data_IF_468843066865
#
_entry.id   IF_468843066865
#
_cell.length_a   1.000
_cell.length_b   1.000
_cell.length_c   1.000
_cell.angle_alpha   90.00
_cell.angle_beta   90.00
_cell.angle_gamma   90.00
#
_symmetry.space_group_name_H-M   'P 1'
#
loop_
_entity.id
_entity.type
_entity.pdbx_description
1 polymer ?
#
# COMPACT_ATOMS: atom_id res chain seq x y z
N UNK A 1 8.83 27.14 94.75
CA UNK A 1 9.00 28.00 93.93
C UNK A 1 9.45 27.81 92.31
N UNK A 2 8.72 27.98 91.00
CA UNK A 2 8.77 27.94 89.51
C UNK A 2 8.58 26.92 89.16
N UNK A 3 6.75 26.95 89.00
CA UNK A 3 5.93 26.77 88.00
C UNK A 3 6.90 26.55 86.28
N UNK A 4 6.32 25.14 85.31
CA UNK A 4 6.53 25.30 84.30
C UNK A 4 5.82 24.18 83.54
N UNK A 5 4.88 25.19 82.59
CA UNK A 5 3.68 24.93 82.07
C UNK A 5 4.42 23.85 80.95
N UNK A 6 3.92 22.33 80.43
CA UNK A 6 4.07 21.20 79.43
C UNK A 6 2.96 21.62 78.63
N UNK A 7 4.01 22.14 77.71
CA UNK A 7 2.49 22.88 76.22
C UNK A 7 2.63 21.51 75.50
N UNK A 8 1.63 20.90 75.26
CA UNK A 8 1.86 19.12 74.30
C UNK A 8 1.52 20.10 72.63
N UNK A 9 2.73 20.00 72.07
CA UNK A 9 2.37 20.64 70.26
C UNK A 9 1.42 19.08 69.87
N UNK A 10 -0.12 19.58 69.48
CA UNK A 10 -0.49 18.01 68.33
C UNK A 10 0.53 18.32 66.98
N UNK A 11 1.05 17.67 66.55
CA UNK A 11 1.32 17.85 64.81
C UNK A 11 0.23 17.42 64.14
N UNK A 12 -0.23 18.04 63.31
CA UNK A 12 -0.90 18.00 62.13
C UNK A 12 -0.33 17.18 61.10
N UNK A 13 -0.31 15.50 60.41
CA UNK A 13 0.36 15.07 59.18
C UNK A 13 -0.54 15.47 58.33
N UNK A 14 -0.22 16.67 57.64
CA UNK A 14 -0.49 16.72 56.31
C UNK A 14 0.23 15.58 55.61
N UNK A 15 -0.81 14.89 54.83
CA UNK A 15 -0.74 13.83 54.07
C UNK A 15 -0.57 14.76 52.68
N UNK A 16 0.66 14.87 52.55
CA UNK A 16 1.07 15.15 50.78
C UNK A 16 1.03 13.95 49.75
N UNK A 17 -0.07 14.80 48.82
CA UNK A 17 -0.98 13.66 47.91
C UNK A 17 0.30 13.20 46.94
N UNK A 18 0.82 12.62 46.64
CA UNK A 18 1.84 12.48 45.97
C UNK A 18 0.70 12.65 44.09
N UNK A 19 1.76 14.03 43.50
CA UNK A 19 1.18 14.01 41.87
C UNK A 19 1.27 12.40 41.18
N UNK A 20 -0.14 11.83 41.06
CA UNK A 20 -0.18 10.70 40.05
C UNK A 20 0.84 11.29 39.03
N UNK A 21 1.72 11.11 38.13
CA UNK A 21 2.63 11.03 37.26
C UNK A 21 1.19 10.06 36.16
N UNK A 22 0.30 11.19 35.06
CA UNK A 22 -0.26 10.44 34.04
C UNK A 22 0.66 10.28 33.20
N UNK A 23 0.88 9.23 33.50
CA UNK A 23 2.12 8.17 32.66
C UNK A 23 0.97 8.37 30.68
N UNK A 24 0.98 8.87 30.34
CA UNK A 24 0.38 8.88 28.90
C UNK A 24 0.91 7.25 28.55
N UNK A 25 0.01 6.32 28.34
CA UNK A 25 -0.02 5.81 27.86
C UNK A 25 0.23 5.15 26.25
N UNK A 26 1.97 5.34 26.43
CA UNK A 26 2.70 5.25 24.88
C UNK A 26 1.99 4.60 23.55
N UNK A 27 1.54 5.00 22.50
CA UNK A 27 1.10 4.52 21.03
C UNK A 27 2.07 3.48 20.92
N UNK A 28 1.80 2.48 19.89
CA UNK A 28 2.87 1.05 19.10
C UNK A 28 2.98 0.38 20.83
N UNK A 29 1.47 -0.17 20.96
CA UNK A 29 1.80 -1.35 22.76
C UNK A 29 -0.12 -2.53 22.41
N UNK A 30 -0.07 -3.07 23.28
CA UNK A 30 -1.53 -3.59 23.71
C UNK A 30 -2.13 -2.41 24.74
N UNK A 31 -3.38 -2.96 24.14
CA UNK A 31 -4.42 -1.90 25.08
C UNK A 31 -5.59 -3.53 25.90
N UNK A 32 -5.54 -3.11 26.86
CA UNK A 32 -6.71 -4.01 27.76
C UNK A 32 -7.85 -3.18 27.90
N UNK A 33 -8.95 -3.23 26.95
CA UNK A 33 -10.37 -2.97 27.43
C UNK A 33 -10.46 -2.95 28.73
N UNK A 34 -11.00 -1.82 29.37
CA UNK A 34 -11.75 -1.84 31.02
C UNK A 34 -12.78 -1.11 30.82
N UNK A 35 -13.89 -1.45 32.00
CA UNK A 35 -15.71 -1.42 31.88
C UNK A 35 -15.24 0.51 31.56
N UNK A 36 -16.16 0.84 30.61
CA UNK A 36 -16.45 2.34 30.15
C UNK A 36 -16.28 2.91 29.00
N UNK A 37 -14.85 1.68 28.78
CA UNK A 37 -13.94 2.36 27.62
C UNK A 37 -14.80 2.88 26.17
N UNK A 38 -14.42 3.63 25.33
CA UNK A 38 -14.84 3.78 23.79
C UNK A 38 -12.90 3.80 23.66
N UNK A 39 -13.16 3.27 22.16
CA UNK A 39 -12.50 3.15 20.95
C UNK A 39 -11.74 4.83 20.96
N UNK A 40 -12.37 6.07 20.58
CA UNK A 40 -12.03 7.32 20.88
C UNK A 40 -11.09 7.78 22.19
N UNK A 41 -11.89 7.21 23.22
CA UNK A 41 -11.02 7.21 24.45
C UNK A 41 -9.88 7.11 24.81
N UNK A 42 -10.04 5.48 24.29
CA UNK A 42 -8.37 4.71 24.22
C UNK A 42 -8.01 5.36 23.00
N UNK A 43 -7.84 6.01 22.21
CA UNK A 43 -7.19 6.44 21.15
C UNK A 43 -6.41 8.07 21.72
N UNK A 44 -7.51 8.90 22.08
CA UNK A 44 -7.34 10.17 22.79
C UNK A 44 -6.33 9.88 24.01
N UNK A 45 -6.23 8.68 24.49
CA UNK A 45 -5.20 8.58 26.20
C UNK A 45 -4.00 7.77 25.35
N UNK A 46 -4.07 7.12 23.93
CA UNK A 46 -2.74 6.72 23.39
C UNK A 46 -1.91 7.71 22.41
N UNK A 47 -2.76 8.35 21.92
CA UNK A 47 -2.06 9.03 20.87
C UNK A 47 -2.17 11.24 21.41
N UNK A 48 -2.98 11.35 22.23
CA UNK A 48 -3.02 12.92 22.71
C UNK A 48 -4.21 13.52 21.32
N UNK A 49 -4.73 12.62 20.63
CA UNK A 49 -5.57 12.92 19.49
C UNK A 49 -6.42 11.63 19.41
N UNK A 50 -8.05 11.66 18.52
CA UNK A 50 -8.58 10.80 17.80
C UNK A 50 -7.96 9.86 16.94
N UNK A 51 -7.54 8.86 17.21
CA UNK A 51 -7.16 7.75 15.90
C UNK A 51 -7.98 6.74 15.79
N UNK A 52 -9.10 6.88 16.38
CA UNK A 52 -10.00 5.15 16.62
C UNK A 52 -10.23 4.47 15.83
N UNK A 53 -10.46 5.16 14.28
CA UNK A 53 -10.59 4.17 12.72
C UNK A 53 -9.24 3.55 12.64
N UNK A 54 -8.03 3.54 13.37
CA UNK A 54 -6.46 3.37 12.94
C UNK A 54 -6.43 2.10 13.77
N UNK A 55 -6.66 2.23 15.45
CA UNK A 55 -7.14 0.67 16.07
C UNK A 55 -8.23 0.11 15.67
N UNK A 56 -9.41 0.57 15.35
CA UNK A 56 -10.61 -0.41 14.78
C UNK A 56 -10.14 -1.79 13.78
N UNK A 57 -9.15 -0.67 12.69
CA UNK A 57 -8.56 -1.59 11.78
C UNK A 57 -7.79 -2.71 11.90
N UNK A 58 -7.02 -2.40 12.75
CA UNK A 58 -6.14 -3.37 13.37
C UNK A 58 -6.18 -4.16 14.13
N UNK A 59 -7.66 -3.94 14.89
CA UNK A 59 -8.56 -5.23 15.79
C UNK A 59 -9.49 -5.37 14.97
N UNK A 60 -9.89 -5.10 13.67
CA UNK A 60 -10.93 -5.63 13.12
C UNK A 60 -11.91 -7.47 13.69
N UNK A 61 -10.78 -8.26 13.79
CA UNK A 61 -10.44 -9.61 13.59
C UNK A 61 -11.31 -9.94 15.71
N UNK A 62 -10.89 -8.97 16.27
CA UNK A 62 -11.75 -8.68 17.66
C UNK A 62 -12.98 -8.04 17.93
N UNK A 63 -12.91 -6.71 16.64
CA UNK A 63 -14.00 -5.71 17.44
C UNK A 63 -15.41 -6.31 16.64
N UNK A 64 -14.84 -6.83 15.40
CA UNK A 64 -16.00 -6.80 14.56
C UNK A 64 -16.25 -5.45 13.35
N UNK A 65 -17.51 -5.62 13.07
CA UNK A 65 -17.93 -4.82 11.93
C UNK A 65 -18.29 -3.21 12.37
N UNK A 66 -19.03 -3.39 13.84
CA UNK A 66 -19.10 -2.25 14.16
C UNK A 66 -18.16 -1.80 15.42
N UNK A 67 -17.16 -0.37 15.37
CA UNK A 67 -16.42 0.00 16.01
C UNK A 67 -16.87 0.70 16.70
N UNK A 68 -18.28 0.89 17.64
CA UNK A 68 -18.80 1.16 18.98
C UNK A 68 -19.14 -0.14 20.15
N UNK A 69 -18.61 -1.25 19.61
CA UNK A 69 -18.65 -2.30 20.07
C UNK A 69 -17.63 -3.12 20.38
N UNK A 70 -16.82 -2.52 21.51
CA UNK A 70 -15.51 -3.15 22.39
C UNK A 70 -15.61 -3.89 23.67
N UNK A 71 -15.47 -5.01 23.87
CA UNK A 71 -15.60 -6.05 24.79
C UNK A 71 -14.65 -6.17 25.81
N UNK A 72 -15.06 -5.70 26.74
CA UNK A 72 -14.39 -5.70 28.03
C UNK A 72 -13.26 -6.80 28.56
N UNK A 73 -12.24 -6.73 28.38
CA UNK A 73 -11.10 -7.75 28.62
C UNK A 73 -10.17 -7.95 26.91
N UNK A 74 -11.10 -7.33 26.49
CA UNK A 74 -10.66 -8.20 25.36
C UNK A 74 -8.89 -6.87 24.82
N UNK A 75 -7.68 -7.51 24.31
CA UNK A 75 -6.52 -7.10 23.83
C UNK A 75 -6.96 -6.40 22.64
N UNK A 76 -6.44 -4.89 22.81
CA UNK A 76 -6.28 -4.17 21.69
C UNK A 76 -5.14 -4.18 20.76
N UNK A 77 -4.86 -4.31 19.51
CA UNK A 77 -3.25 -3.46 19.15
C UNK A 77 -3.28 -2.46 18.71
N UNK A 78 -2.21 -1.49 19.42
CA UNK A 78 -2.44 0.04 19.63
C UNK A 78 -1.36 0.26 18.48
N UNK A 79 -1.91 0.70 16.93
CA UNK A 79 -0.38 0.65 16.02
C UNK A 79 0.29 1.98 16.75
N UNK A 80 1.68 2.30 16.29
CA UNK A 80 2.25 2.93 16.42
C UNK A 80 2.01 5.03 16.13
N UNK A 81 2.68 5.28 16.05
CA UNK A 81 2.53 6.97 15.51
C UNK A 81 2.87 6.81 13.72
N UNK A 82 3.73 5.97 13.47
CA UNK A 82 4.04 5.65 12.07
C UNK A 82 3.22 4.72 11.58
N UNK A 83 2.35 3.78 12.24
CA UNK A 83 1.30 2.92 11.63
C UNK A 83 1.35 1.69 11.86
N UNK A 84 2.99 1.26 12.20
CA UNK A 84 3.25 -0.18 12.34
C UNK A 84 2.87 -0.55 13.73
N UNK A 85 2.92 -1.96 13.69
CA UNK A 85 2.32 -2.76 15.18
C UNK A 85 3.46 -3.11 15.97
N UNK A 86 3.09 -3.19 17.44
CA UNK A 86 3.89 -3.66 18.46
C UNK A 86 4.79 -4.86 18.00
N UNK A 87 3.86 -5.83 17.39
CA UNK A 87 4.99 -7.42 16.99
C UNK A 87 6.10 -6.71 15.59
N UNK A 88 5.43 -5.54 14.80
CA UNK A 88 7.00 -5.29 14.29
C UNK A 88 8.04 -4.97 14.49
N UNK A 89 7.83 -4.23 15.70
CA UNK A 89 9.12 -3.61 17.00
C UNK A 89 9.78 -4.55 17.07
N UNK A 90 9.72 -6.05 17.26
CA UNK A 90 10.80 -7.21 17.66
C UNK A 90 11.60 -7.50 16.30
N UNK A 91 10.94 -7.43 15.25
CA UNK A 91 12.23 -7.36 13.96
C UNK A 91 12.74 -6.36 14.09
N UNK A 92 12.29 -4.54 14.59
CA UNK A 92 12.61 -3.38 14.18
C UNK A 92 13.68 -3.36 15.69
N UNK A 93 13.90 -4.22 15.77
CA UNK A 93 14.94 -4.33 17.32
C UNK A 93 16.51 -4.98 16.85
N UNK A 94 16.47 -5.03 15.61
CA UNK A 94 18.21 -5.18 15.31
C UNK A 94 18.69 -3.87 14.23
N UNK A 95 18.19 -2.93 14.38
CA UNK A 95 19.10 -1.73 13.59
C UNK A 95 20.68 -1.17 14.47
N UNK A 96 21.38 -2.58 14.62
CA UNK A 96 22.87 -2.45 14.89
C UNK A 96 23.70 -2.80 14.30
N UNK A 97 23.63 -2.58 12.96
CA UNK A 97 25.10 -2.43 11.62
C UNK A 97 25.05 -1.52 11.19
N UNK A 98 26.37 -0.77 11.79
CA UNK A 98 27.03 0.53 10.46
C UNK A 98 26.92 0.37 9.14
N UNK A 99 26.21 -0.67 8.65
CA UNK A 99 26.12 -0.63 7.30
C UNK A 99 24.54 0.06 6.77
N UNK A 100 24.69 0.94 5.99
CA UNK A 100 23.81 1.30 5.50
C UNK A 100 22.62 0.41 4.30
N UNK A 101 21.20 0.05 4.76
CA UNK A 101 20.36 -0.60 3.91
C UNK A 101 19.75 0.31 3.70
N UNK A 102 19.42 -0.12 2.26
CA UNK A 102 18.24 0.40 1.20
C UNK A 102 17.13 0.18 1.78
N UNK A 103 16.13 0.70 1.87
CA UNK A 103 14.59 0.32 1.84
C UNK A 103 13.66 0.46 1.37
N UNK A 104 12.99 -0.78 0.58
CA UNK A 104 11.91 -0.48 -0.30
C UNK A 104 10.32 -0.27 0.61
N UNK A 105 9.38 0.38 -0.04
CA UNK A 105 8.08 0.00 0.15
C UNK A 105 7.65 -0.06 -1.00
N UNK A 106 6.59 -1.08 -0.60
CA UNK A 106 5.11 -1.65 -1.93
C UNK A 106 3.90 -1.98 -0.99
N UNK A 107 3.18 -2.64 -1.77
CA UNK A 107 1.45 -2.32 -1.37
C UNK A 107 0.88 -4.07 -1.64
N UNK A 108 0.17 -4.21 -0.61
CA UNK A 108 -0.54 -5.63 -1.02
C UNK A 108 -1.69 -5.77 -2.12
N UNK A 109 -2.28 -6.60 -2.39
CA UNK A 109 -3.52 -6.42 -3.45
C UNK A 109 -3.38 -6.19 -4.67
N UNK A 110 -1.77 -6.20 -5.68
CA UNK A 110 -1.83 -6.64 -6.46
C UNK A 110 -1.34 -7.09 -7.43
N UNK A 111 -2.01 -8.83 -7.02
CA UNK A 111 -1.88 -10.33 -7.96
C UNK A 111 -1.80 -10.08 -9.31
N UNK A 112 -1.39 -10.59 -10.15
CA UNK A 112 -0.16 -11.61 -9.24
C UNK A 112 1.65 -10.75 -9.09
N UNK A 113 1.21 -9.72 -9.01
CA UNK A 113 2.52 -8.65 -8.98
C UNK A 113 3.04 -8.44 -7.58
N UNK A 114 2.01 -7.75 -6.60
CA UNK A 114 2.80 -7.89 -5.66
C UNK A 114 1.64 -7.95 -4.40
N UNK A 115 2.18 -8.98 -3.72
CA UNK A 115 1.38 -9.36 -2.39
C UNK A 115 2.07 -10.08 -1.48
N UNK A 116 2.26 -9.89 0.05
CA UNK A 116 2.82 -11.06 1.30
C UNK A 116 2.61 -12.62 1.39
N UNK A 117 1.28 -12.74 0.44
CA UNK A 117 0.54 -14.08 0.56
C UNK A 117 0.98 -14.66 -0.71
N UNK A 118 1.65 -14.26 -1.71
CA UNK A 118 2.64 -14.72 -3.03
C UNK A 118 3.90 -15.44 -2.75
N UNK A 119 4.46 -16.65 -3.70
CA UNK A 119 5.32 -16.64 -3.61
C UNK A 119 6.59 -15.77 -3.94
N UNK A 120 7.33 -15.70 -3.24
CA UNK A 120 8.76 -14.85 -3.46
C UNK A 120 7.85 -13.09 -3.26
N UNK A 121 6.97 -13.13 -2.81
CA UNK A 121 5.81 -11.60 -2.37
C UNK A 121 5.82 -11.05 -3.56
N UNK A 122 5.47 -12.18 -4.82
CA UNK A 122 4.55 -11.48 -6.25
C UNK A 122 5.83 -11.20 -7.23
N UNK A 123 5.40 -11.51 -8.23
CA UNK A 123 6.49 -11.45 -9.29
C UNK A 123 7.25 -9.95 -9.49
N UNK A 124 6.91 -8.52 -9.23
CA UNK A 124 7.56 -8.12 -9.61
C UNK A 124 8.45 -7.80 -8.03
N UNK A 125 7.70 -8.03 -6.67
CA UNK A 125 9.02 -8.27 -5.74
C UNK A 125 9.91 -9.14 -6.16
N UNK A 126 9.95 -10.35 -7.01
CA UNK A 126 10.88 -11.37 -6.79
C UNK A 126 11.76 -10.50 -8.02
N UNK A 127 11.64 -9.76 -8.77
CA UNK A 127 12.27 -9.28 -9.90
C UNK A 127 13.38 -7.93 -9.27
N UNK A 128 12.22 -7.12 -8.72
CA UNK A 128 13.03 -5.81 -7.83
C UNK A 128 14.25 -6.70 -7.01
N UNK A 129 13.95 -7.38 -5.95
CA UNK A 129 14.35 -8.41 -4.92
C UNK A 129 15.98 -8.70 -5.92
N UNK A 130 15.54 -9.47 -7.28
CA UNK A 130 16.78 -10.30 -7.78
C UNK A 130 17.39 -9.00 -8.74
N UNK A 131 17.31 -7.49 -8.77
CA UNK A 131 17.71 -6.80 -9.53
C UNK A 131 18.84 -6.04 -8.78
N UNK A 132 18.54 -6.13 -7.36
CA UNK A 132 19.41 -5.48 -6.40
C UNK A 132 20.24 -6.20 -5.88
N UNK A 133 20.23 -7.47 -5.78
CA UNK A 133 20.91 -9.03 -5.38
C UNK A 133 22.40 -9.11 -6.63
N UNK A 134 21.81 -8.63 -7.63
CA UNK A 134 23.17 -8.99 -8.83
C UNK A 134 23.73 -7.88 -9.02
N UNK A 135 22.93 -6.18 -9.09
CA UNK A 135 23.36 -5.25 -8.72
C UNK A 135 24.19 -4.46 -8.30
N UNK A 136 23.99 -4.69 -6.90
CA UNK A 136 24.75 -4.43 -5.70
C UNK A 136 25.29 -5.66 -4.34
N UNK A 137 25.67 -6.65 -4.98
CA UNK A 137 25.46 -7.91 -3.90
C UNK A 137 25.65 -7.60 -2.48
N UNK A 138 26.38 -6.83 -2.21
CA UNK A 138 27.52 -6.10 -0.83
C UNK A 138 26.15 -5.37 -0.26
N UNK A 139 25.11 -4.67 -0.81
CA UNK A 139 24.66 -3.97 -0.08
C UNK A 139 23.16 -4.75 0.36
N UNK A 140 23.01 -4.54 1.94
CA UNK A 140 21.81 -5.08 2.47
C UNK A 140 20.90 -4.35 1.93
N UNK A 141 19.36 -4.60 2.11
CA UNK A 141 18.25 -3.85 1.60
C UNK A 141 17.29 -5.03 1.88
N UNK A 142 15.78 -4.15 2.57
CA UNK A 142 14.60 -4.85 2.68
C UNK A 142 13.58 -4.57 2.33
N UNK A 143 12.13 -4.81 1.90
CA UNK A 143 10.88 -4.66 1.17
C UNK A 143 10.10 -4.81 2.40
N UNK A 144 9.27 -3.76 2.50
CA UNK A 144 8.37 -3.67 3.36
C UNK A 144 7.36 -3.13 2.68
N UNK A 145 5.65 -3.68 3.27
CA UNK A 145 4.42 -3.24 2.73
C UNK A 145 3.88 -2.52 3.54
N UNK A 146 3.59 -1.20 3.15
CA UNK A 146 2.12 -0.60 3.37
C UNK A 146 1.19 -0.42 2.25
N UNK A 147 -0.23 -0.70 2.53
CA UNK A 147 -1.03 -0.76 1.72
C UNK A 147 -1.74 0.51 1.47
N UNK A 148 -0.91 1.36 1.86
CA UNK A 148 -1.76 2.92 1.34
C UNK A 148 -0.54 3.40 0.37
N UNK A 149 -0.64 2.95 -0.92
CA UNK A 149 -0.04 3.20 -2.10
C UNK A 149 0.48 4.77 -2.64
N UNK A 150 -1.14 5.63 -1.84
CA UNK A 150 -1.02 6.94 -2.31
C UNK A 150 0.66 7.53 -1.60
N UNK A 151 0.32 7.25 -0.20
CA UNK A 151 1.39 7.74 0.77
C UNK A 151 2.67 7.50 0.81
N UNK A 152 3.03 5.92 -0.16
CA UNK A 152 4.39 5.86 -0.36
C UNK A 152 5.23 7.41 -1.62
N UNK A 153 3.87 7.70 -2.20
CA UNK A 153 4.94 9.27 -3.43
C UNK A 153 4.38 10.36 -2.68
N UNK A 154 3.22 10.24 -1.73
CA UNK A 154 2.97 11.88 -0.98
C UNK A 154 3.47 11.98 -0.08
N UNK A 155 3.99 10.84 0.78
CA UNK A 155 4.24 11.35 2.42
C UNK A 155 5.79 10.11 2.23
N UNK A 156 5.96 9.21 2.00
CA UNK A 156 6.73 8.47 2.72
C UNK A 156 8.18 8.71 1.98
N UNK A 157 8.06 8.47 0.59
CA UNK A 157 9.57 8.81 0.05
C UNK A 157 9.86 10.16 -0.14
N UNK A 158 9.08 10.95 -0.06
CA UNK A 158 9.27 12.85 0.00
C UNK A 158 10.21 13.07 1.73
N UNK A 159 9.83 11.77 2.41
CA UNK A 159 10.21 12.46 4.06
C UNK A 159 11.51 11.68 4.15
N UNK A 160 11.73 10.53 2.74
CA UNK A 160 12.75 9.20 3.36
C UNK A 160 12.29 8.28 4.15
N UNK A 161 11.21 7.76 4.62
CA UNK A 161 10.79 6.98 5.37
C UNK A 161 11.31 5.78 4.85
N UNK A 162 11.46 5.71 3.75
CA UNK A 162 11.54 4.97 2.76
C UNK A 162 12.18 5.48 1.63
N UNK A 163 13.70 4.48 1.08
CA UNK A 163 14.75 4.98 -0.25
C UNK A 163 13.64 4.95 -1.42
N UNK A 164 13.10 3.87 -1.50
CA UNK A 164 12.62 3.45 -3.24
C UNK A 164 11.21 2.77 -2.95
N UNK A 165 10.37 3.10 -3.97
CA UNK A 165 9.22 2.21 -4.08
C UNK A 165 8.53 1.58 -5.71
N UNK A 166 7.66 1.07 -5.46
CA UNK A 166 7.54 0.13 -6.45
C UNK A 166 6.08 -0.30 -6.56
N UNK A 167 5.16 -1.42 -7.41
CA UNK A 167 5.68 -0.43 -8.98
C UNK A 167 5.37 0.80 -9.31
N UNK A 168 5.68 1.30 -10.31
CA UNK A 168 5.24 2.77 -10.69
C UNK A 168 5.54 2.69 -11.91
N UNK A 169 4.44 3.41 -12.98
CA UNK A 169 4.48 3.99 -14.14
C UNK A 169 5.23 5.46 -13.89
N UNK A 170 6.00 5.61 -15.11
CA UNK A 170 6.90 6.85 -15.53
C UNK A 170 5.87 7.72 -16.19
N UNK A 171 5.16 8.89 -15.75
CA UNK A 171 4.66 9.81 -16.38
C UNK A 171 5.45 10.59 -18.12
N UNK A 172 5.08 10.56 -18.98
CA UNK A 172 6.19 11.27 -20.36
C UNK A 172 6.27 12.50 -20.13
N UNK A 173 7.44 12.31 -19.05
CA UNK A 173 8.13 13.83 -18.79
C UNK A 173 8.32 14.68 -20.01
N UNK A 174 8.89 13.87 -20.74
CA UNK A 174 9.91 14.25 -22.01
C UNK A 174 8.96 14.45 -23.03
N UNK A 175 7.96 14.40 -23.31
CA UNK A 175 6.66 13.87 -23.84
C UNK A 175 6.21 15.96 -23.92
N UNK A 176 5.60 16.45 -25.41
CA UNK A 176 5.01 17.53 -25.26
C UNK A 176 3.28 17.96 -25.34
N UNK A 177 3.31 17.29 -24.32
CA UNK A 177 1.54 16.72 -24.11
C UNK A 177 1.44 17.80 -22.58
N UNK A 178 0.74 18.09 -22.63
CA UNK A 178 -0.18 18.90 -21.40
C UNK A 178 -0.54 18.04 -20.38
N UNK A 179 0.74 17.36 -19.20
CA UNK A 179 0.77 16.81 -17.98
C UNK A 179 -0.47 17.61 -17.15
N UNK A 180 -0.96 16.41 -16.48
CA UNK A 180 -1.46 16.78 -15.29
C UNK A 180 -0.78 17.51 -14.08
N UNK A 181 -1.41 18.10 -13.30
CA UNK A 181 -0.76 18.11 -11.90
C UNK A 181 0.39 17.02 -11.02
N UNK A 182 -0.57 15.54 -10.77
CA UNK A 182 -0.18 14.86 -10.31
C UNK A 182 1.31 14.43 -10.90
N UNK A 183 0.90 13.94 -12.95
CA UNK A 183 2.19 13.78 -13.38
C UNK A 183 3.54 14.69 -13.63
N UNK A 184 3.21 16.28 -12.86
CA UNK A 184 3.92 16.95 -13.12
C UNK A 184 4.69 17.06 -12.12
N UNK A 185 3.86 16.66 -11.41
CA UNK A 185 5.03 16.63 -9.73
C UNK A 185 5.50 15.38 -9.82
N UNK A 186 5.30 14.14 -10.21
CA UNK A 186 6.09 12.84 -10.20
C UNK A 186 7.01 13.20 -11.09
N UNK A 187 7.08 13.71 -12.00
CA UNK A 187 8.26 14.25 -12.68
C UNK A 187 9.47 15.45 -12.46
N UNK A 188 8.49 16.13 -11.45
CA UNK A 188 9.82 16.95 -11.03
C UNK A 188 10.20 16.76 -10.01
N UNK A 189 9.54 15.42 -9.37
CA UNK A 189 9.71 15.17 -7.96
C UNK A 189 10.59 13.80 -7.63
N UNK A 190 10.48 12.50 -8.98
CA UNK A 190 10.67 11.50 -8.76
C UNK A 190 11.85 11.30 -9.42
N UNK A 191 12.82 10.27 -9.75
CA UNK A 191 13.72 9.35 -10.45
C UNK A 191 13.63 8.16 -10.56
N UNK A 192 13.98 7.23 -11.65
CA UNK A 192 13.02 6.04 -11.68
C UNK A 192 13.80 5.13 -12.31
N UNK A 193 13.92 4.21 -12.29
CA UNK A 193 14.46 2.87 -12.90
C UNK A 193 14.04 2.90 -14.28
N UNK A 194 15.25 1.75 -15.04
CA UNK A 194 14.77 1.28 -16.77
C UNK A 194 13.75 0.62 -16.31
N UNK A 195 12.72 0.43 -17.13
CA UNK A 195 11.21 -0.47 -16.67
C UNK A 195 11.70 -1.91 -16.77
N UNK A 196 11.62 -2.46 -15.59
CA UNK A 196 11.85 -3.91 -15.21
C UNK A 196 10.65 -4.78 -15.42
N UNK A 197 9.71 -4.30 -15.85
CA UNK A 197 8.33 -5.47 -16.47
C UNK A 197 7.30 -4.18 -17.26
N UNK A 198 6.10 -4.70 -17.87
CA UNK A 198 5.40 -4.76 -18.77
C UNK A 198 4.35 -4.79 -18.15
N UNK A 199 3.35 -4.30 -18.07
CA UNK A 199 1.73 -4.24 -18.15
C UNK A 199 0.86 -4.26 -19.31
N UNK A 200 -0.31 -4.95 -19.13
CA UNK A 200 -1.20 -4.32 -20.13
C UNK A 200 -2.67 -4.10 -19.56
N UNK A 201 -2.75 -2.77 -19.26
CA UNK A 201 -3.99 -1.99 -18.61
C UNK A 201 -5.21 -2.30 -19.68
N UNK A 202 -6.24 -3.21 -19.74
CA UNK A 202 -7.80 -3.61 -20.39
C UNK A 202 -8.39 -2.72 -19.64
N UNK A 203 -9.65 -3.38 -20.44
CA UNK A 203 -10.98 -2.64 -19.88
C UNK A 203 -12.39 -3.86 -19.67
N UNK A 204 -12.98 -4.50 -18.60
CA UNK A 204 -13.40 -5.43 -18.53
C UNK A 204 -15.12 -4.81 -18.38
N UNK A 205 -15.90 -5.31 -19.29
CA UNK A 205 -17.36 -4.75 -19.13
C UNK A 205 -17.82 -6.52 -18.98
N UNK A 206 -19.36 -6.62 -18.79
CA UNK A 206 -20.41 -7.46 -18.70
C UNK A 206 -20.36 -8.08 -20.18
N UNK A 207 -20.21 -9.46 -20.38
CA UNK A 207 -20.41 -10.08 -21.82
C UNK A 207 -22.01 -9.15 -22.18
N UNK A 208 -22.24 -8.89 -23.41
CA UNK A 208 -23.60 -8.46 -23.84
C UNK A 208 -23.82 -7.36 -23.43
N UNK A 209 -23.08 -6.73 -22.61
CA UNK A 209 -23.33 -4.97 -22.31
C UNK A 209 -23.32 -3.92 -23.48
N UNK A 210 -22.25 -4.41 -24.58
CA UNK A 210 -21.62 -3.78 -25.95
C UNK A 210 -20.54 -2.78 -25.56
N UNK A 211 -19.81 -3.16 -24.83
CA UNK A 211 -18.50 -2.66 -24.52
C UNK A 211 -17.38 -4.04 -25.47
N UNK A 212 -17.92 -4.84 -24.99
CA UNK A 212 -16.91 -5.98 -24.75
C UNK A 212 -15.86 -5.71 -26.89
N UNK A 213 -16.06 -5.17 -28.37
CA UNK A 213 -16.12 -5.38 -29.50
C UNK A 213 -15.83 -3.44 -29.33
N UNK A 214 -16.23 -3.10 -28.85
CA UNK A 214 -15.66 -1.36 -29.65
C UNK A 214 -14.09 -1.28 -29.64
N UNK A 215 -14.11 -0.28 -30.49
CA UNK A 215 -12.21 -0.37 -30.84
C UNK A 215 -12.18 1.05 -30.78
N UNK A 216 -12.84 2.00 -29.78
CA UNK A 216 -12.55 3.69 -30.37
C UNK A 216 -12.70 3.94 -28.87
N UNK A 217 -12.00 4.62 -27.71
CA UNK A 217 -12.24 4.96 -26.40
C UNK A 217 -13.25 5.87 -26.48
N UNK A 218 -13.55 6.98 -27.60
CA UNK A 218 -15.26 7.68 -27.56
C UNK A 218 -16.32 6.87 -26.93
N UNK A 219 -16.58 5.34 -26.93
CA UNK A 219 -17.35 4.38 -27.36
C UNK A 219 -17.77 4.60 -25.79
N UNK A 220 -16.60 4.96 -24.89
CA UNK A 220 -16.93 4.81 -23.50
C UNK A 220 -16.89 6.21 -23.04
N UNK A 221 -17.47 7.26 -23.59
CA UNK A 221 -18.32 8.39 -23.34
C UNK A 221 -19.27 8.59 -22.21
N UNK A 222 -19.57 9.05 -21.15
CA UNK A 222 -20.67 8.76 -20.39
C UNK A 222 -20.78 7.72 -19.06
N UNK A 223 -19.80 6.24 -19.33
CA UNK A 223 -19.60 5.45 -18.64
C UNK A 223 -18.98 5.57 -17.06
N UNK A 224 -19.32 5.05 -16.17
CA UNK A 224 -19.11 4.81 -15.04
C UNK A 224 -18.27 3.39 -14.83
N UNK A 225 -16.45 4.02 -15.17
CA UNK A 225 -15.77 3.42 -14.85
C UNK A 225 -14.74 3.34 -13.52
N UNK A 226 -14.61 1.73 -12.97
CA UNK A 226 -13.93 1.42 -12.00
C UNK A 226 -12.41 1.04 -12.09
N UNK A 227 -11.76 1.94 -11.10
CA UNK A 227 -10.09 1.17 -10.83
C UNK A 227 -10.00 1.58 -9.49
N UNK A 228 -9.30 0.40 -8.99
CA UNK A 228 -8.94 1.03 -7.50
C UNK A 228 -8.09 1.77 -6.93
N UNK A 229 -8.15 2.37 -5.96
CA UNK A 229 -7.68 4.13 -5.24
C UNK A 229 -6.07 3.26 -5.07
N UNK A 230 -5.38 4.15 -5.51
CA UNK A 230 -3.67 4.10 -5.64
C UNK A 230 -3.22 3.44 -6.61
N UNK A 231 -3.72 2.91 -7.88
CA UNK A 231 -3.81 2.47 -8.93
C UNK A 231 -3.36 3.57 -9.89
N UNK A 232 -2.39 4.29 -10.64
CA UNK A 232 -2.19 4.96 -11.55
C UNK A 232 -3.39 4.54 -12.69
N UNK A 233 -3.21 6.42 -12.87
CA UNK A 233 -4.61 6.39 -13.91
C UNK A 233 -4.04 6.77 -15.12
N UNK A 234 -2.85 6.82 -15.81
CA UNK A 234 -2.20 7.51 -16.71
C UNK A 234 -2.71 6.97 -18.29
N UNK A 235 -3.14 5.96 -18.25
CA UNK A 235 -3.33 5.28 -19.01
C UNK A 235 -5.06 5.91 -19.54
N UNK A 236 -5.92 5.99 -18.42
CA UNK A 236 -7.37 6.80 -18.69
C UNK A 236 -6.71 8.41 -19.21
N UNK A 237 -6.08 9.07 -18.37
CA UNK A 237 -5.62 10.51 -18.91
C UNK A 237 -5.03 10.13 -20.76
N UNK A 238 -4.16 9.64 -20.80
CA UNK A 238 -3.55 9.07 -21.79
C UNK A 238 -5.22 8.71 -23.36
N UNK A 239 -5.73 8.28 -22.84
CA UNK A 239 -7.38 8.08 -23.74
C UNK A 239 -8.38 8.97 -23.94
N UNK A 240 -8.23 10.36 -22.51
CA UNK A 240 -9.57 10.88 -22.50
C UNK A 240 -10.52 10.32 -21.62
N UNK A 241 -10.18 9.26 -20.76
CA UNK A 241 -11.24 8.48 -20.13
C UNK A 241 -10.98 8.91 -18.06
N UNK A 242 -11.42 10.50 -18.49
CA UNK A 242 -11.42 11.23 -16.75
C UNK A 242 -12.54 12.42 -16.75
N UNK A 243 -13.02 12.49 -15.37
CA UNK A 243 -13.77 13.45 -15.46
C UNK A 243 -13.40 14.49 -16.19
N UNK A 244 -14.43 15.31 -16.71
CA UNK A 244 -16.06 14.98 -16.92
C UNK A 244 -16.57 13.86 -17.90
N UNK A 245 -15.28 13.68 -18.87
CA UNK A 245 -15.77 12.46 -19.74
C UNK A 245 -16.51 11.26 -19.46
N UNK A 246 -16.13 10.71 -18.22
CA UNK A 246 -16.62 9.61 -17.42
C UNK A 246 -16.76 9.84 -16.26
N UNK A 247 -17.75 9.19 -15.25
CA UNK A 247 -17.49 8.31 -13.95
C UNK A 247 -16.55 7.95 -13.37
N UNK A 248 -15.11 8.43 -12.72
CA UNK A 248 -14.44 7.32 -12.19
C UNK A 248 -14.66 6.98 -10.44
N UNK A 249 -15.06 5.41 -10.61
CA UNK A 249 -14.94 5.01 -9.24
C UNK A 249 -13.95 4.37 -8.53
N UNK A 250 -13.05 5.02 -7.52
CA UNK A 250 -12.20 4.17 -6.94
C UNK A 250 -12.44 3.68 -5.26
N UNK A 251 -12.61 2.32 -5.80
CA UNK A 251 -13.02 1.35 -4.16
C UNK A 251 -11.50 1.36 -3.92
N UNK A 252 -11.38 -0.02 -2.83
CA UNK A 252 -10.10 0.31 -2.06
C UNK A 252 -9.36 -1.54 -3.16
N UNK A 253 -10.21 -2.05 -3.60
CA UNK A 253 -9.98 -2.86 -4.41
C UNK A 253 -10.39 -3.26 -5.82
N UNK A 254 -9.87 -4.72 -6.46
CA UNK A 254 -9.73 -4.96 -8.10
C UNK A 254 -11.31 -5.76 -7.69
N UNK A 255 -11.04 -6.89 -6.38
CA UNK A 255 -12.52 -7.44 -6.16
C UNK A 255 -13.94 -6.55 -6.21
N UNK A 256 -13.87 -5.67 -5.36
CA UNK A 256 -14.55 -5.09 -5.36
C UNK A 256 -15.18 -3.91 -6.87
N UNK A 257 -14.57 -3.95 -7.50
CA UNK A 257 -14.82 -3.30 -9.02
C UNK A 257 -15.57 -3.90 -9.72
N UNK A 258 -14.82 -5.54 -9.88
CA UNK A 258 -15.83 -6.63 -10.22
C UNK A 258 -17.52 -7.03 -9.52
N UNK A 259 -17.49 -7.11 -8.48
CA UNK A 259 -18.34 -6.95 -7.35
C UNK A 259 -19.75 -6.22 -8.31
N UNK A 260 -19.03 -4.51 -7.78
CA UNK A 260 -19.83 -3.62 -8.83
C UNK A 260 -20.22 -3.44 -9.71
N UNK A 261 -19.34 -4.02 -10.87
CA UNK A 261 -19.77 -4.64 -12.29
C UNK A 261 -20.50 -5.21 -12.17
N UNK A 262 -20.64 -6.53 -11.58
CA UNK A 262 -21.59 -7.54 -11.50
C UNK A 262 -23.03 -6.94 -10.63
N UNK A 263 -23.28 -6.01 -9.72
CA UNK A 263 -24.25 -5.33 -9.44
C UNK A 263 -24.68 -4.03 -9.91
N UNK A 264 -24.39 -3.49 -11.57
CA UNK A 264 -24.71 -2.64 -12.51
C UNK A 264 -24.36 -1.61 -12.02
N UNK A 265 -23.33 -1.59 -11.10
CA UNK A 265 -22.68 0.40 -9.98
C UNK A 265 -21.74 0.85 -10.84
N UNK A 266 -21.10 -0.15 -11.81
CA UNK A 266 -20.40 0.51 -12.32
C UNK A 266 -20.27 -0.10 -14.18
N UNK A 267 -19.77 0.12 -15.26
CA UNK A 267 -19.96 -0.26 -16.95
C UNK A 267 -19.20 -0.85 -16.97
N UNK A 268 -18.30 -0.22 -16.99
CA UNK A 268 -16.15 -1.08 -17.32
C UNK A 268 -15.58 -1.03 -15.71
N UNK A 269 -14.65 -2.04 -15.82
CA UNK A 269 -13.44 -1.63 -14.81
C UNK A 269 -12.14 -1.43 -15.64
N UNK A 270 -11.49 -1.25 -15.19
CA UNK A 270 -10.19 -0.83 -15.78
C UNK A 270 -8.77 -0.97 -14.62
N UNK A 271 -8.20 -2.09 -15.23
CA UNK A 271 -6.92 -2.75 -15.10
C UNK A 271 -6.21 -3.81 -15.91
N UNK A 272 -4.85 -4.04 -15.07
CA UNK A 272 -4.21 -5.05 -15.55
C UNK A 272 -4.89 -6.09 -16.35
N UNK A 273 -4.20 -6.79 -17.44
CA UNK A 273 -5.49 -7.94 -17.98
C UNK A 273 -5.23 -9.02 -16.92
N UNK A 274 -4.22 -9.60 -16.35
CA UNK A 274 -3.71 -10.56 -15.06
C UNK A 274 -4.62 -10.47 -14.10
N UNK A 275 -4.96 -8.88 -13.66
CA UNK A 275 -5.16 -8.58 -12.48
C UNK A 275 -6.52 -9.31 -12.62
N UNK A 276 -7.64 -8.78 -13.71
CA UNK A 276 -9.03 -8.93 -13.70
C UNK A 276 -8.61 -10.59 -14.32
N UNK A 277 -8.50 -11.47 -15.35
CA UNK A 277 -8.17 -12.63 -14.81
C UNK A 277 -8.16 -13.00 -14.04
N UNK A 278 -7.42 -12.69 -13.05
CA UNK A 278 -7.31 -13.35 -11.73
C UNK A 278 -8.61 -13.29 -11.18
N UNK A 279 -9.25 -12.18 -10.95
CA UNK A 279 -10.12 -11.42 -10.15
C UNK A 279 -11.78 -12.46 -10.66
N UNK A 280 -11.62 -12.85 -12.17
CA UNK A 280 -12.57 -13.20 -12.71
C UNK A 280 -13.05 -14.68 -12.14
N UNK A 281 -11.40 -15.07 -12.17
CA UNK A 281 -11.33 -17.13 -11.61
C UNK A 281 -11.33 -16.56 -10.31
N UNK A 282 -11.33 -16.13 -9.16
CA UNK A 282 -11.73 -15.88 -8.16
C UNK A 282 -13.20 -15.82 -7.46
N UNK A 283 -13.84 -15.02 -8.75
CA UNK A 283 -15.21 -14.60 -8.13
C UNK A 283 -16.41 -15.50 -8.94
N UNK A 284 -15.53 -16.53 -10.13
CA UNK A 284 -16.31 -17.44 -11.05
C UNK A 284 -16.82 -16.05 -12.33
N UNK A 285 -16.64 -15.65 -12.59
CA UNK A 285 -17.06 -14.74 -14.14
C UNK A 285 -16.46 -14.74 -15.15
N UNK A 286 -15.62 -15.41 -15.27
CA UNK A 286 -15.40 -16.02 -16.93
C UNK A 286 -15.93 -16.08 -17.91
N UNK A 287 -17.24 -16.39 -17.96
CA UNK A 287 -18.27 -16.24 -18.63
C UNK A 287 -19.47 -15.07 -18.85
N UNK A 288 -19.47 -14.32 -17.46
CA UNK A 288 -20.25 -12.93 -17.70
C UNK A 288 -19.33 -12.05 -17.70
N UNK A 289 -18.23 -11.96 -17.59
CA UNK A 289 -17.14 -10.82 -17.97
C UNK A 289 -16.59 -10.59 -19.00
N UNK A 290 -16.22 -9.95 -19.70
CA UNK A 290 -15.14 -10.05 -20.98
C UNK A 290 -14.51 -8.59 -21.38
N UNK A 291 -12.51 -9.02 -21.56
CA UNK A 291 -12.39 -8.07 -21.87
C UNK A 291 -12.12 -7.80 -22.97
N UNK A 292 -12.03 -6.70 -23.36
CA UNK A 292 -12.30 -5.92 -24.74
C UNK A 292 -10.69 -5.95 -25.33
N UNK A 293 -10.40 -6.85 -26.63
CA UNK A 293 -9.42 -7.48 -27.19
C UNK A 293 -8.96 -6.09 -28.03
N UNK A 294 -9.52 -4.66 -28.02
CA UNK A 294 -9.38 -4.32 -29.25
C UNK A 294 -8.83 -2.50 -28.40
N UNK A 295 -8.91 -2.28 -27.36
CA UNK A 295 -8.28 -1.29 -26.20
C UNK A 295 -7.81 -2.08 -24.73
N UNK A 296 -6.83 -1.16 -25.62
CA UNK A 296 -5.13 -1.47 -24.01
C UNK A 296 -4.23 -0.70 -24.59
N UNK A 297 -3.72 -0.50 -22.82
CA UNK A 297 -2.38 -0.01 -23.01
C UNK A 297 -1.44 -0.36 -22.40
N UNK A 298 -0.37 -0.37 -23.55
CA UNK A 298 0.93 -1.10 -22.44
C UNK A 298 1.76 -0.42 -21.43
N UNK A 299 1.93 -0.49 -20.24
CA UNK A 299 2.62 0.29 -19.04
C UNK A 299 3.36 -0.29 -19.05
N UNK A 300 5.00 0.38 -18.72
CA UNK A 300 6.54 0.38 -18.46
C UNK A 300 6.18 0.38 -16.75
N UNK A 301 6.85 -0.48 -16.08
CA UNK A 301 6.82 -0.53 -14.66
C UNK A 301 7.96 -0.54 -13.96
N UNK A 302 8.28 0.54 -12.84
CA UNK A 302 9.40 0.92 -12.43
C UNK A 302 9.42 1.28 -11.12
N UNK A 303 10.71 1.15 -10.79
CA UNK A 303 11.19 1.64 -9.42
C UNK A 303 11.12 3.21 -9.19
N UNK A 304 10.47 3.66 -8.03
CA UNK A 304 10.36 5.07 -8.16
C UNK A 304 11.25 5.69 -6.74
N UNK A 305 11.83 6.98 -7.06
CA UNK A 305 13.07 6.97 -5.66
C UNK A 305 12.20 8.46 -5.85
N UNK A 306 12.73 9.36 -4.52
CA UNK A 306 12.43 10.83 -4.21
C UNK A 306 13.60 11.30 -4.86
N UNK A 307 13.89 12.29 -5.69
CA UNK A 307 15.39 13.30 -5.60
C UNK A 307 15.98 13.64 -4.56
N UNK A 308 15.10 14.14 -3.80
CA UNK A 308 16.00 14.83 -2.73
C UNK A 308 17.14 13.42 -1.59
N UNK A 309 16.45 12.12 -2.10
CA UNK A 309 17.00 11.19 -1.69
C UNK A 309 18.71 11.26 -1.97
N UNK A 310 19.60 11.70 -1.19
CA UNK A 310 21.35 11.83 -2.12
C UNK A 310 21.65 9.95 -2.32
N UNK A 311 21.08 9.22 -2.37
CA UNK A 311 21.39 7.69 -2.54
C UNK A 311 20.55 7.31 -3.50
N UNK A 312 20.05 8.34 -4.67
CA UNK A 312 19.03 7.60 -5.63
C UNK A 312 19.87 7.61 -6.33
N UNK A 313 20.41 8.37 -7.42
CA UNK A 313 21.13 8.23 -8.32
C UNK A 313 22.10 6.85 -8.13
N UNK A 314 22.40 6.25 -6.89
CA UNK A 314 23.29 5.28 -6.82
C UNK A 314 22.71 4.01 -6.78
N UNK A 315 21.55 3.65 -5.69
CA UNK A 315 20.25 2.89 -6.09
C UNK A 315 19.77 2.66 -7.45
N UNK A 316 19.18 3.67 -8.49
CA UNK A 316 19.29 3.40 -9.70
C UNK A 316 19.65 3.17 -10.29
N UNK A 317 20.94 3.66 -10.18
CA UNK A 317 22.26 2.80 -10.86
C UNK A 317 22.52 1.17 -10.50
N UNK A 318 22.26 0.57 -9.45
CA UNK A 318 22.25 -0.65 -8.83
C UNK A 318 21.27 -1.57 -9.66
N UNK A 319 19.82 -1.08 -9.54
CA UNK A 319 19.32 -1.64 -10.10
C UNK A 319 19.52 -1.75 -11.64
N UNK A 320 19.39 -1.11 -12.28
CA UNK A 320 19.78 -1.01 -13.74
C UNK A 320 20.91 -1.78 -13.82
N UNK A 321 21.53 -2.16 -13.11
CA UNK A 321 22.79 -2.92 -13.24
C UNK A 321 22.76 -4.63 -13.22
N UNK A 322 21.83 -4.46 -12.23
CA UNK A 322 21.15 -6.32 -11.73
C UNK A 322 20.14 -6.60 -12.90
N UNK A 323 19.32 -5.78 -13.51
CA UNK A 323 18.19 -5.80 -14.31
C UNK A 323 19.10 -6.16 -15.82
N UNK A 324 19.82 -5.45 -16.24
CA UNK A 324 20.85 -5.54 -17.33
C UNK A 324 21.76 -7.25 -17.04
N UNK A 325 22.38 -7.22 -15.98
CA UNK A 325 22.71 -8.78 -15.76
C UNK A 325 21.53 -9.96 -16.08
N UNK A 326 20.10 -9.50 -15.42
CA UNK A 326 19.19 -10.75 -15.50
C UNK A 326 18.50 -10.58 -16.80
N UNK A 327 18.88 -9.94 -17.54
CA UNK A 327 18.38 -10.18 -19.01
C UNK A 327 19.38 -10.83 -19.71
N UNK A 328 20.28 -10.19 -19.90
CA UNK A 328 21.58 -11.43 -19.99
C UNK A 328 22.08 -12.47 -20.02
N UNK A 329 21.88 -12.90 -18.54
CA UNK A 329 22.01 -14.41 -18.46
C UNK A 329 20.69 -15.18 -18.51
N UNK A 330 19.44 -14.63 -18.79
CA UNK A 330 17.62 -15.24 -19.05
C UNK A 330 17.16 -15.41 -17.36
N UNK A 331 17.53 -14.91 -16.36
CA UNK A 331 16.92 -14.94 -15.30
C UNK A 331 15.81 -14.12 -15.30
N UNK A 332 15.54 -13.46 -16.04
CA UNK A 332 14.68 -12.42 -16.06
C UNK A 332 13.56 -13.06 -16.91
N UNK A 333 13.95 -13.91 -17.47
CA UNK A 333 12.78 -14.71 -18.29
C UNK A 333 11.96 -15.90 -17.70
N UNK A 334 13.30 -16.47 -16.91
CA UNK A 334 12.86 -17.48 -16.05
C UNK A 334 11.62 -17.09 -14.50
N UNK A 335 12.43 -15.89 -14.34
CA UNK A 335 11.54 -15.35 -13.08
C UNK A 335 10.03 -14.87 -13.46
N UNK A 336 10.30 -14.08 -14.62
CA UNK A 336 8.25 -13.97 -14.92
C UNK A 336 8.03 -15.20 -15.59
N UNK A 337 8.62 -16.36 -16.45
CA UNK A 337 7.99 -17.16 -16.89
C UNK A 337 7.37 -18.01 -15.77
N UNK A 338 8.02 -18.30 -14.31
CA UNK A 338 7.48 -19.11 -13.32
C UNK A 338 6.69 -18.81 -12.32
N UNK A 339 7.02 -16.87 -12.32
CA UNK A 339 5.44 -16.18 -11.31
C UNK A 339 4.38 -16.30 -11.99
N UNK A 340 4.11 -16.52 -13.43
CA UNK A 340 2.87 -16.18 -14.46
C UNK A 340 2.47 -17.76 -14.25
N UNK A 341 3.30 -18.92 -14.44
CA UNK A 341 2.87 -20.25 -14.36
C UNK A 341 2.23 -20.83 -12.62
N UNK A 342 2.81 -20.03 -11.89
CA UNK A 342 1.97 -20.52 -10.66
C UNK A 342 0.82 -20.26 -10.36
N UNK A 343 0.53 -19.34 -11.02
CA UNK A 343 -1.06 -19.24 -11.20
C UNK A 343 -1.74 -20.11 -11.72
N UNK A 344 -1.15 -20.57 -12.99
CA UNK A 344 -2.04 -21.93 -13.26
C UNK A 344 -1.82 -22.76 -12.78
N UNK A 345 -1.62 -23.23 -11.91
CA UNK A 345 -1.33 -24.36 -11.35
C UNK A 345 -2.16 -24.29 -9.88
N UNK A 346 -2.29 -23.21 -9.42
CA UNK A 346 -3.19 -22.59 -8.22
C UNK A 346 -4.98 -23.17 -8.76
N UNK A 347 -4.97 -22.95 -10.32
CA UNK A 347 -6.73 -23.16 -11.27
C UNK A 347 -6.50 -24.91 -10.58
N UNK A 348 -5.69 -25.87 -10.75
CA UNK A 348 -5.61 -27.34 -10.53
C UNK A 348 -6.00 -27.85 -9.60
N UNK A 349 -5.54 -26.98 -8.52
CA UNK A 349 -5.69 -28.19 -7.31
C UNK A 349 -6.90 -27.53 -6.24
N UNK A 350 -8.14 -26.44 -6.76
CA UNK A 350 -9.35 -26.22 -6.14
C UNK A 350 -9.80 -26.93 -6.53
#
# INVERSE_FOLDING_TARGET
MKYLIAATFTLASTAIAAPTTVQAQEACGTYRVQIGDSLAEISQQAYGFDNHRSIWRENRSEIGRDPNVIRVGSVLKLPCLDGSLPSDQKEASLKDTDTPSVSFVTANGYLPYTDESLDERGLMTNLVKTAMMRGAPEKAFDIVFVNDRAAHVESLLPRQAFDASFPWTRPGCETQGELTSLELYACQNFVYSKPFYEIVDGFFSRTGAGYENVVDFAAFEGAIVCRPEGYSTGHLEENGLMPPAIKLIQPASAHECFERLMRNSVDLVALDTRTGERVMADLNLTYQVSENPHLFSIQSMQVALHRNNPASADIIADLNRGLAAMLETGEWASIVSNGLRDQTNMELVN
#
